data_IF_458963124603
#
_entry.id   IF_458963124603
#
_cell.length_a   1.000
_cell.length_b   1.000
_cell.length_c   1.000
_cell.angle_alpha   90.00
_cell.angle_beta   90.00
_cell.angle_gamma   90.00
#
_symmetry.space_group_name_H-M   'P 1'
#
loop_
_entity.id
_entity.type
_entity.pdbx_description
1 polymer ?
#
# COMPACT_ATOMS: atom_id res chain seq x y z
N UNK A 1 -10.98 16.49 14.33
CA UNK A 1 -11.30 16.54 13.09
C UNK A 1 -10.63 15.35 12.09
N UNK A 2 -9.31 16.22 12.11
CA UNK A 2 -8.26 15.29 11.42
C UNK A 2 -8.17 13.99 11.86
N UNK A 3 -8.40 13.34 13.46
CA UNK A 3 -8.16 12.20 13.77
C UNK A 3 -9.11 11.15 13.73
N UNK A 4 -9.78 11.75 13.78
CA UNK A 4 -11.50 11.18 13.30
C UNK A 4 -11.50 10.83 12.14
N UNK A 5 -10.65 11.62 10.95
CA UNK A 5 -10.38 11.07 9.65
C UNK A 5 -9.77 10.21 9.28
N UNK A 6 -8.51 9.82 9.88
CA UNK A 6 -7.81 8.91 9.90
C UNK A 6 -8.10 7.50 10.62
N UNK A 7 -8.94 7.36 11.59
CA UNK A 7 -9.38 6.59 12.42
C UNK A 7 -10.73 6.06 11.42
N UNK A 8 -10.79 6.89 10.84
CA UNK A 8 -11.88 6.27 9.61
C UNK A 8 -11.59 5.11 9.08
N UNK A 9 -10.39 5.71 8.38
CA UNK A 9 -9.44 4.97 6.67
C UNK A 9 -8.96 4.22 7.61
N UNK A 10 -8.46 4.01 8.95
CA UNK A 10 -7.71 2.90 9.42
C UNK A 10 -8.28 1.92 9.76
N UNK A 11 -9.98 2.08 9.64
CA UNK A 11 -10.95 0.84 10.22
C UNK A 11 -11.61 0.17 8.83
N UNK A 12 -10.91 0.74 8.08
CA UNK A 12 -11.53 0.52 6.65
C UNK A 12 -10.40 -0.02 6.04
N UNK A 13 -9.10 -0.16 6.32
CA UNK A 13 -7.61 0.09 5.87
C UNK A 13 -7.78 -1.78 5.74
N UNK A 14 -7.63 -2.64 4.51
CA UNK A 14 -7.51 -3.94 4.92
C UNK A 14 -5.56 -4.65 5.59
N UNK A 15 -5.35 -5.50 5.76
CA UNK A 15 -4.30 -5.47 5.99
C UNK A 15 -3.05 -5.71 4.97
N UNK A 16 -3.37 -6.46 3.78
CA UNK A 16 -2.87 -5.95 2.55
C UNK A 16 -2.41 -4.84 2.34
N UNK A 17 -3.65 -3.85 2.17
CA UNK A 17 -3.17 -2.47 1.78
C UNK A 17 -2.77 -2.17 2.75
N UNK A 18 -2.93 -2.12 4.07
CA UNK A 18 -1.13 -1.45 4.67
C UNK A 18 0.31 -1.75 4.54
N UNK A 19 0.42 -3.44 4.28
CA UNK A 19 1.49 -3.63 3.19
C UNK A 19 1.95 -2.93 1.86
N UNK A 20 1.16 -2.88 1.06
CA UNK A 20 1.42 -1.89 0.31
C UNK A 20 2.22 -0.28 0.59
N UNK A 21 1.36 0.36 1.45
CA UNK A 21 1.57 1.68 2.18
C UNK A 21 2.82 1.72 2.87
N UNK A 22 3.44 0.58 3.41
CA UNK A 22 5.11 0.15 4.07
C UNK A 22 5.88 0.15 2.95
N UNK A 23 5.79 -0.46 1.39
CA UNK A 23 6.96 -0.71 0.68
C UNK A 23 6.39 0.93 -0.03
N UNK A 24 5.61 1.14 -0.42
CA UNK A 24 6.19 2.63 -1.06
C UNK A 24 6.19 3.89 -0.16
N UNK A 25 6.26 3.54 1.06
CA UNK A 25 6.88 4.05 1.84
C UNK A 25 8.32 4.19 1.93
N UNK A 26 8.55 2.70 2.01
CA UNK A 26 10.13 2.39 2.16
C UNK A 26 10.85 3.19 0.39
N UNK A 27 10.08 2.77 -1.07
CA UNK A 27 10.59 3.49 -1.94
C UNK A 27 10.58 4.67 -2.33
N UNK A 28 10.06 5.37 -1.20
CA UNK A 28 9.83 6.73 -1.73
C UNK A 28 11.22 7.48 -1.66
N UNK A 29 11.60 8.24 -2.52
CA UNK A 29 10.54 9.26 -3.79
C UNK A 29 10.37 8.67 -4.75
N UNK A 30 11.16 6.82 -4.97
CA UNK A 30 10.81 6.68 -6.09
C UNK A 30 9.80 5.83 -6.61
N UNK A 31 9.05 6.01 -8.07
CA UNK A 31 7.42 5.31 -8.49
C UNK A 31 8.14 3.99 -8.59
N UNK A 32 7.23 2.84 -8.39
CA UNK A 32 7.02 1.39 -8.02
C UNK A 32 6.18 0.80 -9.65
N UNK A 33 6.23 0.05 -10.38
CA UNK A 33 5.46 -0.60 -11.40
C UNK A 33 4.69 -1.73 -10.43
N UNK A 34 3.43 -2.04 -11.03
CA UNK A 34 2.62 -2.89 -10.25
C UNK A 34 3.27 -4.06 -9.87
N UNK A 35 4.08 -4.52 -10.93
CA UNK A 35 4.34 -6.30 -10.61
C UNK A 35 5.39 -6.04 -9.75
N UNK A 36 6.41 -4.81 -9.79
CA UNK A 36 7.44 -5.03 -8.64
C UNK A 36 6.88 -4.38 -7.01
N UNK A 37 6.15 -4.41 -7.36
CA UNK A 37 4.89 -3.81 -6.22
C UNK A 37 4.63 -4.44 -5.36
N UNK A 38 4.00 -5.74 -6.53
CA UNK A 38 3.49 -7.13 -5.67
C UNK A 38 4.55 -7.80 -5.34
N UNK A 39 5.30 -8.21 -6.04
CA UNK A 39 6.57 -8.96 -5.51
C UNK A 39 7.26 -8.42 -4.02
N UNK A 40 7.33 -7.08 -4.13
CA UNK A 40 7.87 -6.22 -2.94
C UNK A 40 7.06 -6.89 -1.69
N UNK A 41 5.52 -6.71 -1.61
CA UNK A 41 4.96 -6.69 -0.97
C UNK A 41 4.67 -8.10 -0.56
N UNK A 42 4.66 -9.14 -1.24
CA UNK A 42 4.75 -10.39 -0.57
C UNK A 42 5.93 -11.20 -0.27
N UNK A 43 7.25 -10.91 -0.79
CA UNK A 43 8.79 -10.79 -0.16
C UNK A 43 8.87 -10.08 1.34
N UNK A 44 8.43 -8.62 1.18
CA UNK A 44 8.40 -8.30 2.75
C UNK A 44 7.48 -8.91 3.86
N UNK A 45 6.32 -9.25 3.37
CA UNK A 45 5.26 -9.89 4.17
C UNK A 45 5.92 -11.73 4.60
N UNK A 46 6.60 -12.23 3.84
CA UNK A 46 7.00 -13.43 4.12
C UNK A 46 8.13 -13.41 5.08
N UNK A 47 9.09 -12.54 4.98
CA UNK A 47 10.00 -12.08 5.75
C UNK A 47 9.42 -11.66 7.36
N UNK A 48 8.08 -11.09 7.30
CA UNK A 48 7.87 -10.51 8.44
C UNK A 48 7.29 -11.81 9.31
N UNK A 49 6.48 -12.56 8.61
CA UNK A 49 5.92 -13.57 9.01
C UNK A 49 6.69 -14.90 8.98
N UNK A 50 7.37 -14.96 9.41
CA UNK A 50 8.17 -15.93 8.73
C UNK A 50 7.34 -17.26 8.02
N UNK A 51 6.79 -16.61 6.97
CA UNK A 51 6.24 -18.07 6.00
C UNK A 51 6.35 -17.77 4.59
N UNK A 52 6.20 -18.91 3.93
CA UNK A 52 5.92 -19.10 2.64
C UNK A 52 5.16 -18.71 2.01
N UNK A 53 4.00 -18.47 2.81
CA UNK A 53 2.20 -17.86 2.21
C UNK A 53 2.79 -16.85 1.79
N UNK A 54 2.25 -16.18 0.24
CA UNK A 54 2.15 -15.00 -0.13
C UNK A 54 1.01 -14.02 0.25
N UNK A 55 0.96 -12.75 0.85
CA UNK A 55 -0.41 -12.44 1.14
C UNK A 55 -1.10 -11.82 -0.10
N UNK A 56 -0.60 -11.34 -1.08
CA UNK A 56 -1.03 -11.12 -2.07
C UNK A 56 -1.16 -11.97 -2.93
N UNK A 57 -2.12 -13.25 -3.08
CA UNK A 57 -2.00 -14.48 -3.78
C UNK A 57 -2.05 -14.76 -5.30
N UNK A 58 -2.78 -13.83 -5.92
CA UNK A 58 -3.44 -13.45 -7.11
C UNK A 58 -3.24 -12.01 -7.94
N UNK A 59 -3.36 -11.72 -9.27
CA UNK A 59 -3.83 -10.23 -10.33
C UNK A 59 -4.82 -9.87 -9.59
N UNK A 60 -6.08 -10.37 -9.49
CA UNK A 60 -6.97 -10.23 -9.37
C UNK A 60 -7.25 -9.04 -7.65
N UNK A 61 -6.53 -9.91 -6.80
CA UNK A 61 -6.24 -9.35 -5.09
C UNK A 61 -5.56 -8.15 -5.47
N UNK A 62 -4.32 -8.57 -6.19
CA UNK A 62 -3.64 -6.94 -6.28
C UNK A 62 -4.31 -5.53 -6.96
N UNK A 63 -5.72 -6.01 -8.02
CA UNK A 63 -6.16 -4.88 -8.81
C UNK A 63 -6.59 -4.14 -8.00
N UNK A 64 -8.02 -5.18 -6.73
CA UNK A 64 -8.64 -4.84 -5.99
C UNK A 64 -7.72 -3.67 -4.61
N UNK A 65 -6.74 -4.33 -4.24
CA UNK A 65 -5.93 -3.56 -3.24
C UNK A 65 -5.62 -2.03 -4.10
N UNK A 66 -4.80 -2.29 -5.24
CA UNK A 66 -4.39 -0.82 -5.60
C UNK A 66 -5.67 -0.55 -6.35
N UNK A 67 -6.36 -0.84 -6.30
CA UNK A 67 -8.05 0.36 -6.48
C UNK A 67 -8.35 0.94 -5.76
N UNK A 68 -8.07 0.76 -4.49
CA UNK A 68 -8.98 0.73 -3.31
C UNK A 68 -8.19 1.91 -2.74
N UNK A 69 -6.68 1.49 -2.94
CA UNK A 69 -5.69 2.34 -2.23
C UNK A 69 -5.63 3.92 -3.35
N UNK A 70 -6.08 3.62 -4.43
CA UNK A 70 -6.08 5.03 -5.74
C UNK A 70 -7.32 5.53 -4.94
N UNK A 71 -8.49 5.34 -4.94
CA UNK A 71 -9.92 5.31 -4.56
C UNK A 71 -9.49 6.17 -3.43
N UNK A 72 -9.04 6.16 -2.57
CA UNK A 72 -9.02 6.54 -0.91
C UNK A 72 -7.86 7.65 -1.46
N UNK A 73 -7.45 7.85 -2.38
CA UNK A 73 -6.28 8.80 -2.21
C UNK A 73 -5.36 8.66 -1.67
N UNK A 74 -4.51 7.21 -0.93
CA UNK A 74 -3.67 6.85 -0.33
C UNK A 74 -2.30 6.90 -1.31
N UNK A 75 -2.28 6.24 -2.22
CA UNK A 75 -1.57 6.15 -3.79
C UNK A 75 -1.80 7.10 -4.74
N UNK A 76 -0.38 7.51 -5.37
CA UNK A 76 -0.97 8.11 -6.96
C UNK A 76 -0.61 7.23 -7.68
N UNK A 77 -1.47 7.38 -9.18
CA UNK A 77 -0.90 6.33 -10.16
C UNK A 77 -0.32 7.37 -11.20
N UNK A 78 1.04 7.07 -11.74
CA UNK A 78 1.47 7.96 -12.84
C UNK A 78 1.68 6.75 -14.06
N UNK A 79 1.29 7.16 -15.21
CA UNK A 79 1.44 6.07 -16.81
C UNK A 79 2.68 6.46 -17.08
N UNK A 80 3.35 5.42 -17.42
CA UNK A 80 4.35 5.41 -18.57
C UNK A 80 4.51 4.53 -19.71
N UNK A 81 4.08 4.99 -21.01
CA UNK A 81 3.24 4.15 -21.85
C UNK A 81 1.73 3.33 -21.17
N UNK A 82 2.31 1.96 -21.47
CA UNK A 82 1.15 0.83 -20.72
C UNK A 82 0.91 0.78 -18.99
N UNK A 83 2.53 1.48 -18.95
CA UNK A 83 2.87 0.58 -17.64
C UNK A 83 2.26 2.10 -16.61
N UNK A 84 1.54 1.12 -15.24
CA UNK A 84 1.30 1.91 -14.26
C UNK A 84 1.93 1.94 -12.56
N UNK A 85 2.38 3.36 -12.70
CA UNK A 85 3.60 3.40 -11.88
C UNK A 85 3.04 3.62 -10.12
N UNK A 86 3.34 3.19 -9.20
CA UNK A 86 2.45 3.74 -7.96
C UNK A 86 3.58 4.75 -7.04
N UNK A 87 2.89 5.48 -6.20
CA UNK A 87 3.83 5.89 -5.12
C UNK A 87 3.13 6.62 -3.80
N UNK A 88 3.31 6.37 -2.54
CA UNK A 88 2.51 6.72 -1.62
C UNK A 88 2.21 8.48 -1.56
N UNK A 89 0.49 8.41 -1.68
CA UNK A 89 0.36 10.23 -1.16
C UNK A 89 0.64 10.91 0.16
N UNK A 90 0.77 12.22 0.27
CA UNK A 90 0.84 12.77 1.75
C UNK A 90 -0.20 12.45 2.48
N UNK A 91 -1.36 12.14 2.02
CA UNK A 91 -2.69 11.25 2.98
C UNK A 91 -1.90 9.95 3.21
N UNK A 92 -1.35 9.21 2.09
CA UNK A 92 -1.07 8.08 2.39
C UNK A 92 0.03 7.99 3.81
N UNK A 93 0.77 8.73 3.38
CA UNK A 93 2.16 8.57 4.69
C UNK A 93 1.67 8.94 6.20
N UNK A 94 0.48 10.09 6.29
CA UNK A 94 0.10 10.82 7.33
C UNK A 94 -0.73 9.39 7.66
N UNK A 95 -1.72 8.98 7.10
CA UNK A 95 -2.41 7.25 7.41
C UNK A 95 -1.13 6.27 8.06
N UNK A 96 -0.39 5.80 7.46
CA UNK A 96 0.55 4.89 7.74
C UNK A 96 1.41 5.48 9.04
N UNK A 97 1.71 6.41 9.76
CA UNK A 97 2.12 6.89 10.96
C UNK A 97 1.32 7.15 11.69
N UNK A 98 0.00 7.74 11.74
CA UNK A 98 -1.40 7.04 12.40
C UNK A 98 -1.16 5.72 12.79
N UNK A 99 -1.51 4.87 11.94
CA UNK A 99 -1.19 3.67 12.31
C UNK A 99 -0.02 3.79 12.95
N UNK A 100 1.13 3.38 13.04
CA UNK A 100 2.16 2.98 13.98
C UNK A 100 2.12 3.78 15.06
N UNK A 101 1.47 4.79 15.13
CA UNK A 101 1.29 5.56 16.37
C UNK A 101 0.61 4.76 17.69
N UNK A 102 -0.45 3.84 17.25
CA UNK A 102 -1.30 3.23 17.71
C UNK A 102 -1.33 1.84 17.95
N UNK A 103 0.01 1.45 17.60
CA UNK A 103 0.73 0.00 17.53
C UNK A 103 1.37 0.37 18.80
#
# INVERSE_FOLDING_TARGET
MEEMFFEMLAENLSNESKWFLVILEQESPNLVNKELLWEKVNDLYSKAKKSEESLIKSRYVLDIHTARLEGAGLVKVERIGQIRMYSITAIGLKLLKYLKSKD
#
